data_IF_567794568844
#
_entry.id   IF_567794568844
#
_cell.length_a   1.000
_cell.length_b   1.000
_cell.length_c   1.000
_cell.angle_alpha   90.00
_cell.angle_beta   90.00
_cell.angle_gamma   90.00
#
_symmetry.space_group_name_H-M   'P 1'
#
loop_
_entity.id
_entity.type
_entity.pdbx_description
1 polymer ?
#
# COMPACT_ATOMS: atom_id res chain seq x y z
N UNK A 1 43.19 -23.58 -80.89
CA UNK A 1 42.72 -24.30 -79.84
C UNK A 1 42.20 -23.16 -78.41
N UNK A 2 41.45 -22.42 -78.21
CA UNK A 2 41.22 -21.88 -77.19
C UNK A 2 39.70 -22.00 -76.77
N UNK A 3 39.42 -23.07 -76.37
CA UNK A 3 38.10 -23.75 -75.56
C UNK A 3 37.57 -23.77 -74.00
N UNK A 4 38.63 -24.39 -73.56
CA UNK A 4 38.70 -25.14 -72.59
C UNK A 4 38.36 -23.92 -70.80
N UNK A 5 38.74 -22.62 -71.13
CA UNK A 5 38.46 -21.28 -70.40
C UNK A 5 37.18 -20.95 -69.86
N UNK A 6 36.45 -20.95 -70.83
CA UNK A 6 35.21 -20.20 -70.72
C UNK A 6 34.35 -21.70 -69.33
N UNK A 7 34.57 -22.66 -69.70
CA UNK A 7 33.91 -23.45 -68.83
C UNK A 7 34.31 -23.73 -67.41
N UNK A 8 35.71 -23.40 -67.33
CA UNK A 8 36.05 -23.47 -65.73
C UNK A 8 35.46 -21.98 -65.03
N UNK A 9 34.80 -21.44 -65.78
CA UNK A 9 34.85 -19.80 -64.86
C UNK A 9 32.65 -20.16 -64.78
N UNK A 10 32.08 -20.43 -65.56
CA UNK A 10 30.82 -20.95 -65.08
C UNK A 10 30.71 -21.77 -64.11
N UNK A 11 31.32 -23.13 -64.34
CA UNK A 11 31.57 -24.06 -62.65
C UNK A 11 32.01 -23.65 -61.57
N UNK A 12 32.71 -22.37 -62.22
CA UNK A 12 32.74 -21.60 -60.46
C UNK A 12 31.91 -20.68 -59.39
N UNK A 13 30.95 -20.25 -60.66
CA UNK A 13 29.51 -19.40 -60.33
C UNK A 13 28.51 -20.71 -60.11
N UNK A 14 28.58 -21.38 -60.71
CA UNK A 14 27.63 -23.03 -59.89
C UNK A 14 27.87 -22.91 -58.39
N UNK A 15 28.91 -23.45 -58.56
CA UNK A 15 29.42 -23.85 -57.05
C UNK A 15 29.20 -22.89 -55.93
N UNK A 16 29.25 -21.53 -56.11
CA UNK A 16 28.38 -20.54 -54.69
C UNK A 16 26.87 -20.49 -54.62
N UNK A 17 26.03 -21.18 -55.36
CA UNK A 17 24.71 -21.15 -55.33
C UNK A 17 24.38 -22.20 -54.13
N UNK A 18 25.24 -22.75 -53.70
CA UNK A 18 24.49 -24.18 -52.98
C UNK A 18 24.92 -24.01 -51.68
N UNK A 19 25.81 -23.07 -51.04
CA UNK A 19 26.34 -22.30 -49.39
C UNK A 19 24.96 -21.74 -49.03
N UNK A 20 23.96 -22.20 -49.53
CA UNK A 20 22.51 -21.15 -48.35
C UNK A 20 23.25 -21.94 -46.85
N UNK A 21 23.63 -20.61 -46.17
CA UNK A 21 23.86 -21.20 -44.42
C UNK A 21 22.29 -21.47 -43.75
N UNK A 22 21.69 -22.50 -43.71
CA UNK A 22 21.04 -22.93 -42.80
C UNK A 22 21.18 -22.13 -41.55
N UNK A 23 20.30 -20.83 -41.50
CA UNK A 23 20.54 -20.09 -40.60
C UNK A 23 19.51 -20.96 -39.32
N UNK A 24 20.07 -21.30 -38.51
CA UNK A 24 19.48 -21.91 -37.17
C UNK A 24 18.87 -20.60 -36.60
N UNK A 25 17.28 -20.76 -36.29
CA UNK A 25 16.47 -19.12 -35.52
C UNK A 25 17.35 -19.87 -34.11
N UNK A 26 17.98 -19.12 -33.70
CA UNK A 26 18.38 -18.95 -31.94
C UNK A 26 17.08 -18.91 -30.99
N UNK A 27 16.23 -19.49 -30.59
CA UNK A 27 15.54 -19.53 -29.38
C UNK A 27 15.87 -18.14 -28.96
N UNK A 28 15.08 -16.98 -29.26
CA UNK A 28 15.19 -15.41 -28.85
C UNK A 28 14.67 -15.51 -27.10
N UNK A 29 14.81 -16.64 -26.21
CA UNK A 29 14.03 -15.79 -25.00
C UNK A 29 12.85 -15.99 -24.66
N UNK A 30 12.62 -16.82 -23.64
CA UNK A 30 10.86 -16.65 -23.21
C UNK A 30 10.32 -15.77 -22.39
N UNK A 31 9.85 -15.22 -22.47
CA UNK A 31 9.66 -13.92 -21.24
C UNK A 31 8.27 -14.65 -20.87
N UNK A 32 7.99 -15.01 -19.23
CA UNK A 32 6.29 -14.71 -18.51
C UNK A 32 6.09 -14.00 -17.61
N UNK A 33 5.21 -13.45 -17.83
CA UNK A 33 4.34 -12.56 -16.67
C UNK A 33 3.13 -13.01 -16.36
N UNK A 34 3.57 -12.54 -14.86
CA UNK A 34 2.85 -13.67 -13.86
C UNK A 34 2.00 -12.84 -13.51
N UNK A 35 0.33 -12.32 -13.71
CA UNK A 35 -0.51 -11.67 -12.99
C UNK A 35 -1.67 -12.36 -12.33
N UNK A 36 -1.28 -11.64 -10.88
CA UNK A 36 -2.08 -12.27 -9.36
C UNK A 36 -2.83 -10.63 -9.20
N UNK A 37 -3.95 -11.34 -8.68
CA UNK A 37 -5.34 -10.32 -8.11
C UNK A 37 -6.64 -11.13 -7.53
N UNK A 38 -7.05 -10.11 -7.08
CA UNK A 38 -8.05 -10.78 -5.85
C UNK A 38 -9.34 -9.92 -6.31
N UNK A 39 -10.62 -10.22 -6.48
CA UNK A 39 -11.74 -9.66 -6.82
C UNK A 39 -12.51 -10.07 -5.29
N UNK A 40 -12.93 -8.91 -4.33
CA UNK A 40 -13.42 -8.38 -3.25
C UNK A 40 -15.07 -8.24 -3.45
N UNK A 41 -15.80 -8.48 -2.63
CA UNK A 41 -17.21 -8.07 -2.30
C UNK A 41 -16.57 -6.60 -1.92
N UNK A 42 -16.68 -5.65 -1.62
CA UNK A 42 -16.39 -4.21 -1.12
C UNK A 42 -17.13 -3.25 -1.15
N UNK A 43 -18.08 -2.68 -0.23
CA UNK A 43 -18.88 -1.40 -0.91
C UNK A 43 -17.82 -0.23 -1.27
N UNK A 44 -16.76 -0.24 -0.60
CA UNK A 44 -15.83 0.98 -1.50
C UNK A 44 -14.19 0.39 -1.96
N UNK A 45 -13.36 0.96 -3.00
CA UNK A 45 -12.22 1.20 -3.11
C UNK A 45 -11.37 1.89 -1.98
N UNK A 46 -10.28 1.07 -1.77
CA UNK A 46 -9.41 2.36 -1.00
C UNK A 46 -8.27 3.06 -2.14
N UNK A 47 -8.26 4.48 -1.85
CA UNK A 47 -7.40 5.06 -2.79
C UNK A 47 -6.43 4.52 -2.57
N UNK A 48 -5.46 4.50 -3.95
CA UNK A 48 -3.94 3.83 -3.96
C UNK A 48 -2.84 4.66 -3.08
N UNK A 49 -3.11 5.93 -2.88
CA UNK A 49 -2.15 6.45 -1.69
C UNK A 49 -1.95 6.79 -0.63
N UNK A 50 -4.02 5.86 -0.34
CA UNK A 50 -4.58 5.98 0.99
C UNK A 50 -3.53 4.75 1.72
N UNK A 51 -3.20 3.66 0.76
CA UNK A 51 -3.33 2.13 1.35
C UNK A 51 -1.43 2.08 1.95
N UNK A 52 -0.73 3.01 1.37
CA UNK A 52 0.39 3.03 2.06
C UNK A 52 1.20 4.60 2.16
N UNK A 53 0.93 4.92 3.15
CA UNK A 53 1.24 6.52 3.55
C UNK A 53 2.33 6.61 4.88
N UNK A 54 3.19 6.90 4.26
CA UNK A 54 4.30 7.67 5.59
C UNK A 54 3.93 9.04 6.52
N UNK A 55 4.34 9.00 7.38
CA UNK A 55 3.42 9.93 8.96
C UNK A 55 4.39 10.61 8.63
N UNK A 56 5.41 11.73 8.44
CA UNK A 56 6.54 12.09 9.34
C UNK A 56 6.09 13.29 10.61
N UNK A 57 6.44 12.80 11.62
CA UNK A 57 5.80 13.63 13.03
C UNK A 57 7.52 14.72 13.15
N UNK A 58 6.54 15.72 13.65
CA UNK A 58 7.90 16.94 14.13
C UNK A 58 8.86 16.24 15.04
N UNK A 59 9.33 16.97 15.05
CA UNK A 59 10.71 16.71 16.20
C UNK A 59 10.06 17.29 17.76
N UNK A 60 10.05 16.42 18.79
CA UNK A 60 9.01 16.99 19.69
C UNK A 60 10.14 16.71 21.32
N UNK A 61 10.13 18.02 21.81
CA UNK A 61 11.26 17.82 23.18
C UNK A 61 10.52 17.34 24.50
N UNK A 62 11.28 16.53 24.70
CA UNK A 62 11.02 15.72 26.29
C UNK A 62 10.31 16.52 27.48
N UNK A 63 10.61 17.86 27.17
CA UNK A 63 10.21 18.29 28.40
C UNK A 63 8.51 18.90 27.82
N UNK A 64 8.21 18.81 26.67
CA UNK A 64 6.80 19.30 26.18
C UNK A 64 6.20 18.37 26.56
N UNK A 65 6.79 16.34 26.40
CA UNK A 65 5.86 15.36 27.16
C UNK A 65 5.61 15.36 28.14
N UNK A 66 6.52 16.17 29.03
CA UNK A 66 6.34 16.11 30.87
C UNK A 66 5.45 17.28 30.79
N UNK A 67 5.47 18.57 30.46
CA UNK A 67 4.12 19.78 30.54
C UNK A 67 3.19 19.21 30.41
N UNK A 68 2.95 18.64 28.72
CA UNK A 68 1.62 18.57 28.10
C UNK A 68 0.96 17.37 27.53
N UNK A 69 1.73 16.38 28.77
CA UNK A 69 1.49 14.84 28.05
C UNK A 69 1.26 14.07 27.05
N UNK A 70 1.48 15.09 26.13
CA UNK A 70 1.00 14.76 24.17
C UNK A 70 1.83 16.23 23.32
N UNK A 71 2.22 15.30 22.23
CA UNK A 71 2.78 16.38 21.21
C UNK A 71 1.54 17.26 20.29
N UNK A 72 1.87 17.46 19.33
CA UNK A 72 0.90 18.31 18.26
C UNK A 72 0.23 17.33 17.35
N UNK A 73 -0.87 17.59 17.35
CA UNK A 73 -1.86 17.22 16.03
C UNK A 73 -1.67 16.40 15.13
N UNK A 74 -0.90 15.78 13.99
CA UNK A 74 -0.62 15.54 13.06
C UNK A 74 -1.52 14.86 12.10
N UNK A 75 -2.10 15.45 11.05
CA UNK A 75 -3.59 15.32 10.50
C UNK A 75 -3.13 14.01 8.96
N UNK A 76 -3.92 13.17 8.69
CA UNK A 76 -4.12 11.97 8.03
C UNK A 76 -5.15 12.05 7.18
N UNK A 77 -5.31 11.48 6.18
CA UNK A 77 -6.89 10.87 5.35
C UNK A 77 -6.61 9.60 4.93
N UNK A 78 -7.71 9.03 4.82
CA UNK A 78 -7.61 7.80 4.22
C UNK A 78 -8.95 7.78 3.16
N UNK A 79 -8.62 8.17 2.10
CA UNK A 79 -10.06 8.54 0.73
C UNK A 79 -9.86 7.23 0.33
N UNK A 80 -11.37 7.00 0.39
CA UNK A 80 -12.08 5.93 -0.28
C UNK A 80 -12.92 6.40 -1.24
N UNK A 81 -12.90 5.64 -2.48
CA UNK A 81 -13.32 6.33 -3.54
C UNK A 81 -13.64 4.97 -4.17
N UNK A 82 -15.24 4.87 -5.38
CA UNK A 82 -16.02 4.03 -6.27
C UNK A 82 -17.02 3.66 -5.06
N UNK A 83 -17.12 4.52 -4.34
CA UNK A 83 -18.33 3.89 -3.26
C UNK A 83 -19.88 3.41 -3.97
N UNK A 84 -19.80 2.26 -3.90
CA UNK A 84 -21.73 1.74 -4.54
C UNK A 84 -22.31 1.15 -3.33
N UNK A 85 -23.58 1.32 -2.78
CA UNK A 85 -24.65 1.14 -2.31
C UNK A 85 -24.86 -0.14 -1.99
N UNK A 86 -25.24 -0.57 -3.37
CA UNK A 86 -25.55 -1.98 -4.41
C UNK A 86 -25.15 -2.78 -3.63
N UNK A 87 -25.31 -4.25 -3.56
CA UNK A 87 -24.99 -5.40 -3.63
C UNK A 87 -24.75 -6.37 -4.73
N UNK A 88 -24.04 -6.58 -5.10
CA UNK A 88 -24.21 -7.51 -6.43
C UNK A 88 -25.24 -8.96 -6.36
N UNK A 89 -25.97 -9.43 -5.44
CA UNK A 89 -27.02 -10.02 -4.76
C UNK A 89 -28.06 -9.43 -4.45
N UNK A 90 -29.00 -9.13 -5.46
CA UNK A 90 -30.48 -8.34 -5.13
C UNK A 90 -31.12 -9.21 -3.79
N UNK A 91 -31.24 -10.25 -3.43
CA UNK A 91 -31.59 -10.66 -2.05
C UNK A 91 -30.94 -10.34 -0.98
N UNK A 92 -29.54 -9.30 -1.01
CA UNK A 92 -28.66 -9.13 0.03
C UNK A 92 -29.19 -7.38 0.47
N UNK A 93 -29.54 -7.44 1.95
CA UNK A 93 -29.40 -5.80 2.03
C UNK A 93 -28.45 -4.99 1.53
N UNK A 94 -28.40 -3.93 0.80
CA UNK A 94 -27.32 -2.89 0.63
C UNK A 94 -26.53 -2.37 1.56
N UNK A 95 -25.30 -1.99 1.29
CA UNK A 95 -24.61 -1.60 1.86
C UNK A 95 -24.81 -0.48 2.99
N UNK A 96 -24.93 -0.34 4.54
CA UNK A 96 -25.45 1.03 4.99
C UNK A 96 -23.99 1.85 5.69
N UNK A 97 -23.03 0.89 6.46
CA UNK A 97 -22.46 1.53 7.18
C UNK A 97 -20.75 0.82 7.14
N UNK A 98 -19.94 1.38 7.44
CA UNK A 98 -18.98 0.79 7.26
C UNK A 98 -18.09 0.52 9.03
N UNK A 99 -17.22 0.32 9.82
CA UNK A 99 -15.77 0.29 10.28
C UNK A 99 -15.03 0.53 9.87
N UNK A 100 -13.80 1.02 10.60
CA UNK A 100 -12.53 1.46 10.48
C UNK A 100 -12.29 0.82 12.06
N UNK A 101 -10.90 -0.30 11.64
CA UNK A 101 -10.01 -0.83 12.82
C UNK A 101 -8.45 -0.47 12.49
N UNK A 102 -8.02 0.01 13.03
CA UNK A 102 -6.87 0.41 13.08
C UNK A 102 -5.86 -0.94 14.35
N UNK A 103 -4.54 -1.18 13.29
CA UNK A 103 -4.17 -2.74 13.98
C UNK A 103 -2.81 -2.55 14.55
N UNK A 104 -1.84 -2.61 15.29
CA UNK A 104 -0.37 -2.42 15.18
C UNK A 104 -0.07 -2.79 16.62
N UNK A 105 1.54 -2.70 16.97
CA UNK A 105 2.03 -3.27 18.61
C UNK A 105 1.07 -2.43 19.36
N UNK A 106 0.56 -3.01 20.65
CA UNK A 106 -0.03 -2.61 21.65
C UNK A 106 0.59 -2.23 22.87
N UNK A 107 0.44 -0.59 23.05
CA UNK A 107 0.78 -0.33 24.72
C UNK A 107 -0.23 0.24 25.60
N UNK A 108 -0.64 -0.84 25.97
CA UNK A 108 -2.13 -0.79 26.56
C UNK A 108 -3.41 -0.17 25.81
N UNK A 109 -4.20 0.34 25.54
CA UNK A 109 -5.16 1.09 24.62
C UNK A 109 -4.29 2.18 23.56
N UNK A 110 -2.98 2.41 23.14
CA UNK A 110 -2.43 3.12 22.48
C UNK A 110 -1.57 2.12 21.27
N UNK A 111 -1.13 2.71 20.20
CA UNK A 111 -0.26 2.36 19.28
C UNK A 111 1.55 2.47 19.70
N UNK A 112 2.18 0.79 20.03
CA UNK A 112 3.45 1.40 20.67
C UNK A 112 4.27 1.43 19.98
N UNK A 113 5.16 2.13 20.14
CA UNK A 113 6.24 2.54 19.45
C UNK A 113 7.94 1.16 19.38
N UNK A 114 8.84 1.15 18.34
CA UNK A 114 9.99 0.77 18.22
C UNK A 114 11.58 1.80 18.35
N UNK A 115 12.05 1.79 18.23
CA UNK A 115 13.63 2.82 18.36
C UNK A 115 14.06 2.83 19.98
N UNK A 116 14.60 4.04 19.98
CA UNK A 116 15.63 4.59 21.20
C UNK A 116 14.69 5.18 21.41
N UNK A 117 13.67 5.74 21.43
CA UNK A 117 12.97 6.55 22.22
C UNK A 117 12.23 5.97 23.64
N UNK A 118 11.71 6.15 24.67
CA UNK A 118 10.95 5.50 25.91
C UNK A 118 10.03 6.58 26.25
N UNK A 119 9.24 5.93 26.60
CA UNK A 119 8.15 6.65 27.86
C UNK A 119 6.64 7.10 26.95
N UNK A 120 6.76 7.12 25.59
CA UNK A 120 5.89 7.66 24.87
C UNK A 120 4.80 6.51 24.37
N UNK A 121 4.00 6.64 23.47
CA UNK A 121 3.09 5.81 22.76
C UNK A 121 2.22 7.23 21.21
N UNK A 122 1.84 6.24 20.43
CA UNK A 122 1.32 7.24 19.53
C UNK A 122 -0.54 6.61 19.67
N UNK A 123 -1.22 8.13 20.12
CA UNK A 123 -2.52 8.00 19.76
C UNK A 123 -3.45 8.16 18.29
N UNK A 124 -4.19 7.84 18.08
CA UNK A 124 -4.94 7.73 16.74
C UNK A 124 -6.07 8.20 17.00
N UNK A 125 -7.23 9.37 16.62
CA UNK A 125 -8.53 9.98 17.03
C UNK A 125 -9.09 10.04 15.33
N UNK A 126 -10.06 9.72 15.28
CA UNK A 126 -11.07 10.19 14.00
C UNK A 126 -11.80 11.94 14.17
N UNK A 127 -12.44 12.60 13.62
CA UNK A 127 -12.63 13.82 13.15
C UNK A 127 -13.68 13.95 13.92
N UNK A 128 -14.48 13.10 14.90
CA UNK A 128 -15.31 13.44 16.27
C UNK A 128 -14.46 13.46 17.36
N UNK A 129 -13.52 12.90 17.33
CA UNK A 129 -12.51 12.41 18.37
C UNK A 129 -12.50 11.05 19.57
N UNK A 130 -13.03 10.57 18.56
CA UNK A 130 -13.12 8.89 18.89
C UNK A 130 -11.61 8.31 18.77
N UNK A 131 -11.12 8.04 19.90
CA UNK A 131 -9.75 7.19 20.44
C UNK A 131 -9.79 5.81 19.72
N UNK A 132 -8.93 5.40 18.80
CA UNK A 132 -8.48 4.37 18.17
C UNK A 132 -7.40 2.90 18.89
N UNK A 133 -8.41 1.99 19.69
CA UNK A 133 -7.23 1.23 20.41
C UNK A 133 -6.86 0.25 19.31
N UNK A 134 -5.63 -0.28 18.91
CA UNK A 134 -5.71 -1.39 18.47
C UNK A 134 -6.25 -3.40 17.97
N UNK A 135 -6.56 -3.13 17.05
CA UNK A 135 -7.65 -4.30 16.84
C UNK A 135 -8.96 -4.05 17.23
N UNK A 136 -9.37 -2.90 17.71
CA UNK A 136 -10.80 -2.38 18.38
C UNK A 136 -11.22 -1.41 16.74
N UNK A 137 -12.36 -2.32 16.84
CA UNK A 137 -13.32 -1.30 15.73
C UNK A 137 -13.60 0.26 15.95
N UNK A 138 -13.60 1.42 15.14
CA UNK A 138 -14.46 2.29 15.69
C UNK A 138 -15.57 2.34 15.31
N UNK A 139 -16.33 3.45 15.82
CA UNK A 139 -17.95 3.59 15.61
C UNK A 139 -18.25 3.80 14.44
N UNK A 140 -19.29 2.91 13.74
CA UNK A 140 -20.33 2.65 12.89
C UNK A 140 -20.28 4.31 12.17
N UNK A 141 -20.05 3.97 10.92
CA UNK A 141 -20.39 4.91 10.10
C UNK A 141 -21.02 4.89 8.59
N UNK A 142 -21.90 5.95 8.15
CA UNK A 142 -22.55 5.69 6.92
C UNK A 142 -21.99 5.89 5.87
N UNK A 143 -22.27 4.92 4.99
CA UNK A 143 -21.49 4.94 3.32
C UNK A 143 -22.12 5.87 2.54
N UNK A 144 -21.34 7.00 2.18
CA UNK A 144 -22.18 7.72 1.60
C UNK A 144 -21.12 7.54 -0.31
N UNK A 145 -22.09 7.20 -2.09
CA UNK A 145 -21.63 6.35 -2.65
C UNK A 145 -20.51 7.85 -3.40
N UNK A 146 -19.78 7.51 -4.36
CA UNK A 146 -18.69 7.95 -5.03
C UNK A 146 -17.24 8.27 -4.36
N UNK A 147 -17.17 8.97 -3.73
CA UNK A 147 -16.01 9.17 -2.95
C UNK A 147 -16.19 9.88 -1.36
N UNK A 148 -15.04 9.38 -0.57
CA UNK A 148 -15.32 9.33 1.18
C UNK A 148 -13.82 10.25 1.37
N UNK A 149 -13.90 11.08 2.39
CA UNK A 149 -12.59 11.47 2.96
C UNK A 149 -12.91 11.07 4.45
N UNK A 150 -12.03 10.01 4.81
CA UNK A 150 -12.14 9.63 6.10
C UNK A 150 -10.99 10.09 6.85
N UNK A 151 -11.17 11.47 7.70
CA UNK A 151 -9.81 12.51 8.37
C UNK A 151 -9.52 11.95 9.63
N UNK A 152 -8.30 11.76 10.06
CA UNK A 152 -7.90 10.97 11.35
C UNK A 152 -6.65 12.09 11.96
N UNK A 153 -6.09 12.07 13.21
CA UNK A 153 -5.32 12.85 13.90
C UNK A 153 -4.66 11.68 14.11
N UNK A 154 -3.35 12.28 14.24
CA UNK A 154 -2.13 11.06 14.71
C UNK A 154 -1.29 11.76 15.94
N UNK A 155 -1.19 11.55 17.29
CA UNK A 155 -0.04 12.03 18.21
C UNK A 155 0.71 11.34 19.21
N UNK A 156 1.88 11.93 19.46
CA UNK A 156 2.65 11.44 20.56
C UNK A 156 1.96 11.92 21.74
N UNK A 157 2.04 10.76 22.58
CA UNK A 157 1.41 11.40 24.13
C UNK A 157 2.29 10.18 25.27
N UNK A 158 2.80 11.00 26.13
CA UNK A 158 3.46 9.90 27.30
C UNK A 158 2.24 8.63 27.34
N UNK A 159 3.20 7.47 28.08
CA UNK A 159 2.62 6.43 28.65
C UNK A 159 3.04 5.82 29.82
N UNK A 160 3.02 6.84 30.83
CA UNK A 160 3.33 6.57 31.78
C UNK A 160 4.28 6.03 32.56
N UNK A 161 5.63 6.06 31.57
CA UNK A 161 6.17 5.30 31.45
C UNK A 161 8.04 6.32 31.71
N UNK A 162 8.69 5.86 31.88
CA UNK A 162 10.15 6.73 31.97
C UNK A 162 10.66 7.46 30.78
N UNK A 163 10.73 8.44 30.69
CA UNK A 163 10.89 9.18 29.26
C UNK A 163 12.46 9.32 29.14
N UNK A 164 12.72 8.55 27.72
CA UNK A 164 13.91 8.69 26.89
C UNK A 164 14.08 9.37 25.33
N UNK A 165 14.10 10.59 25.58
CA UNK A 165 15.00 10.58 23.99
C UNK A 165 15.45 10.09 22.85
N UNK A 166 15.21 9.71 21.76
CA UNK A 166 15.36 9.27 20.46
C UNK A 166 14.95 9.15 19.86
N UNK A 167 14.95 8.19 18.70
CA UNK A 167 14.10 8.62 17.24
C UNK A 167 13.37 6.92 17.69
N UNK A 168 12.21 7.27 17.08
CA UNK A 168 10.90 6.07 16.69
C UNK A 168 10.71 6.08 15.82
N UNK A 169 9.39 4.94 15.41
CA UNK A 169 9.02 4.55 14.37
C UNK A 169 7.81 3.49 14.87
N UNK A 170 6.81 3.72 14.40
CA UNK A 170 5.66 2.27 14.70
C UNK A 170 5.06 2.15 13.25
N UNK A 171 4.23 1.07 12.90
CA UNK A 171 3.55 0.64 11.83
C UNK A 171 2.40 0.07 12.31
N UNK A 172 1.18 1.37 11.80
CA UNK A 172 -0.29 0.49 12.05
C UNK A 172 -0.94 0.78 11.08
N UNK A 173 -1.61 -0.92 11.03
CA UNK A 173 -2.21 -1.38 9.30
C UNK A 173 -3.73 -0.49 9.91
N UNK A 174 -4.68 -0.66 8.70
CA UNK A 174 -6.14 -0.58 8.98
C UNK A 174 -6.28 -1.44 8.23
N UNK A 175 -7.72 -2.06 8.45
CA UNK A 175 -9.00 -2.66 7.80
C UNK A 175 -10.21 -1.51 7.87
N UNK A 176 -10.91 -1.98 6.97
CA UNK A 176 -12.37 -1.69 6.80
C UNK A 176 -13.50 -3.07 6.56
N UNK A 177 -13.71 -2.70 7.43
CA UNK A 177 -16.02 -3.67 7.04
C UNK A 177 -16.69 -3.13 7.07
N UNK A 178 -17.77 -3.54 6.03
CA UNK A 178 -19.17 -3.11 5.36
C UNK A 178 -19.87 -3.95 5.86
N UNK A 179 -21.38 -3.06 5.83
CA UNK A 179 -22.37 -3.87 6.72
C UNK A 179 -23.93 -3.00 5.76
#
# INVERSE_FOLDING_TARGET
>A
MPENKKIGRIALFISCLFCSPWGWAANQGHGEVTVNGRIIASACAIDTQSRDQTITMKTLPVGQIIRDGQGELQNFTIKLVNCVLEKTNPNQDDWRYFEVTFDGKADGERFGIDGGAKGIALQISDALGNIAMPGVPLVKRDIQPGVMALNYGLRVVGNYQDLRAGDYFSTVKFKMDYY
#
